data_IF_874584541161
#
_entry.id   IF_874584541161
#
_cell.length_a   1.000
_cell.length_b   1.000
_cell.length_c   1.000
_cell.angle_alpha   90.00
_cell.angle_beta   90.00
_cell.angle_gamma   90.00
#
_symmetry.space_group_name_H-M   'P 1'
#
loop_
_entity.id
_entity.type
_entity.pdbx_description
1 polymer ?
#
# COMPACT_ATOMS: atom_id res chain seq x y z
N UNK A 1 -29.35 4.88 -13.17
CA UNK A 1 -28.39 4.23 -12.54
C UNK A 1 -27.36 3.80 -13.26
N UNK A 2 -26.02 3.87 -13.18
CA UNK A 2 -25.12 3.21 -13.82
C UNK A 2 -25.03 1.78 -13.18
N UNK A 3 -24.86 0.46 -14.37
CA UNK A 3 -24.66 -0.69 -13.82
C UNK A 3 -23.27 -0.78 -13.20
N UNK A 4 -23.28 -2.34 -12.45
CA UNK A 4 -21.78 -2.40 -12.04
C UNK A 4 -21.50 -2.99 -13.06
N UNK A 5 -21.31 -3.61 -14.08
CA UNK A 5 -21.02 -3.87 -15.02
C UNK A 5 -20.21 -2.65 -15.99
N UNK A 6 -20.87 -1.44 -15.95
CA UNK A 6 -20.32 0.32 -16.60
C UNK A 6 -19.56 0.51 -15.53
N UNK A 7 -19.29 0.33 -14.10
CA UNK A 7 -18.43 0.88 -12.78
C UNK A 7 -17.27 0.02 -12.76
N UNK A 8 -17.10 -1.27 -13.47
CA UNK A 8 -15.87 -2.02 -13.64
C UNK A 8 -15.50 -1.82 -14.91
N UNK A 9 -15.73 -1.54 -16.18
CA UNK A 9 -16.03 -1.48 -17.00
C UNK A 9 -15.07 0.03 -17.44
N UNK A 10 -15.13 0.82 -16.48
CA UNK A 10 -14.69 2.54 -15.99
C UNK A 10 -13.23 2.13 -15.18
N UNK A 11 -13.31 1.41 -14.57
CA UNK A 11 -12.07 0.91 -13.31
C UNK A 11 -11.13 0.35 -14.20
N UNK A 12 -11.58 -0.59 -15.05
CA UNK A 12 -10.79 -1.37 -16.12
C UNK A 12 -10.37 -1.29 -17.53
N UNK A 13 -11.62 -0.53 -18.20
CA UNK A 13 -10.98 0.10 -19.74
C UNK A 13 -10.19 0.62 -19.95
N UNK A 14 -9.94 0.19 -21.30
CA UNK A 14 -9.09 1.50 -21.66
C UNK A 14 -8.90 2.81 -21.32
N UNK A 15 -8.22 3.22 -20.07
CA UNK A 15 -8.22 4.91 -19.62
C UNK A 15 -7.70 5.46 -20.54
N UNK A 16 -8.15 6.59 -20.82
CA UNK A 16 -8.18 7.83 -21.68
C UNK A 16 -6.57 8.03 -21.17
N UNK A 17 -5.21 8.29 -22.18
CA UNK A 17 -3.93 8.50 -21.42
C UNK A 17 -3.95 10.18 -20.22
N UNK A 18 -4.94 10.70 -20.26
CA UNK A 18 -4.61 12.31 -19.42
C UNK A 18 -5.45 12.65 -18.16
N UNK A 19 -5.93 11.95 -16.92
CA UNK A 19 -5.55 12.26 -16.08
C UNK A 19 -5.68 11.45 -14.59
N UNK A 20 -4.59 10.92 -14.12
CA UNK A 20 -4.08 10.64 -12.86
C UNK A 20 -5.44 11.08 -11.87
N UNK A 21 -6.31 10.26 -11.69
CA UNK A 21 -7.12 10.52 -10.21
C UNK A 21 -6.60 10.28 -8.77
N UNK A 22 -6.67 11.11 -7.73
CA UNK A 22 -6.11 11.16 -6.21
C UNK A 22 -6.86 9.73 -6.07
N UNK A 23 -5.79 8.83 -5.63
CA UNK A 23 -5.77 7.76 -5.42
C UNK A 23 -5.19 7.63 -3.77
N UNK A 24 -6.05 7.07 -3.23
CA UNK A 24 -5.18 6.62 -1.20
C UNK A 24 -4.55 4.98 -1.45
N UNK A 25 -3.71 4.76 -0.43
CA UNK A 25 -3.45 3.12 -0.69
C UNK A 25 -3.13 2.88 0.39
N UNK A 26 -3.14 1.68 1.04
CA UNK A 26 -2.56 0.67 1.54
C UNK A 26 -1.93 -0.55 1.62
N UNK A 27 -1.04 -1.21 2.11
CA UNK A 27 -0.49 -2.53 2.01
C UNK A 27 -0.99 -3.28 3.58
N UNK A 28 -1.42 -4.53 3.33
CA UNK A 28 -1.95 -5.61 4.63
C UNK A 28 -1.26 -6.20 4.24
N UNK A 29 -0.15 -6.65 5.00
CA UNK A 29 0.72 -7.79 5.04
C UNK A 29 0.59 -8.63 6.03
N UNK A 30 0.12 -10.01 5.95
CA UNK A 30 -0.58 -11.06 7.43
C UNK A 30 0.49 -12.44 7.07
N UNK A 31 0.36 -13.06 7.74
CA UNK A 31 1.09 -14.16 8.13
C UNK A 31 0.71 -14.97 9.52
N UNK A 32 0.76 -16.44 10.44
CA UNK A 32 0.74 -16.54 11.20
C UNK A 32 0.65 -15.74 12.90
N UNK A 33 1.75 -14.85 12.73
CA UNK A 33 2.37 -14.46 13.66
C UNK A 33 1.78 -13.15 14.06
N UNK A 34 1.34 -12.18 12.61
CA UNK A 34 0.67 -11.02 12.69
C UNK A 34 -0.10 -10.50 11.44
N UNK A 35 -0.79 -9.37 11.77
CA UNK A 35 -0.66 -8.15 10.82
C UNK A 35 -0.13 -7.34 11.07
N UNK A 36 -0.20 -6.86 9.69
CA UNK A 36 1.37 -5.55 9.39
C UNK A 36 0.59 -4.77 8.39
N UNK A 37 -0.28 -3.42 8.62
CA UNK A 37 -1.21 -2.47 7.90
C UNK A 37 -0.29 -0.87 7.62
N UNK A 38 0.24 -0.74 6.39
CA UNK A 38 1.22 0.28 6.51
C UNK A 38 0.48 1.00 5.35
N UNK A 39 0.23 2.25 5.39
CA UNK A 39 -0.17 3.33 4.97
C UNK A 39 0.98 3.85 3.30
N UNK A 40 0.99 3.54 2.21
CA UNK A 40 0.96 3.49 0.77
C UNK A 40 0.68 4.79 0.49
N UNK A 41 1.77 5.81 -0.68
CA UNK A 41 1.84 7.25 -0.74
C UNK A 41 2.00 6.99 -2.27
N UNK A 42 1.98 7.73 -3.02
CA UNK A 42 1.86 8.18 -4.64
C UNK A 42 1.12 8.26 -5.65
N UNK A 43 1.30 8.42 -7.05
CA UNK A 43 0.68 9.00 -8.13
C UNK A 43 0.20 7.92 -8.89
N UNK A 44 1.26 7.42 -9.81
CA UNK A 44 0.62 6.54 -10.44
C UNK A 44 1.10 4.81 -9.70
N UNK A 45 1.70 4.73 -9.22
CA UNK A 45 2.34 3.87 -8.26
C UNK A 45 2.36 4.26 -6.87
N UNK A 46 2.27 3.35 -5.83
CA UNK A 46 2.52 3.55 -4.40
C UNK A 46 3.42 3.09 -3.43
N UNK A 47 4.18 3.51 -2.70
CA UNK A 47 5.11 3.03 -2.16
C UNK A 47 4.97 3.35 -0.92
N UNK A 48 5.15 2.40 0.23
CA UNK A 48 5.57 2.86 1.35
C UNK A 48 5.91 3.45 2.43
N UNK A 49 4.77 4.66 3.12
CA UNK A 49 5.00 5.88 3.23
C UNK A 49 5.96 6.14 4.90
N UNK A 50 6.94 6.96 4.52
CA UNK A 50 6.92 6.92 6.28
C UNK A 50 6.34 7.88 7.24
N UNK A 51 5.60 9.00 6.46
CA UNK A 51 4.79 9.94 7.37
C UNK A 51 3.19 8.98 7.42
N UNK A 52 3.16 8.01 7.05
CA UNK A 52 1.76 7.64 7.44
C UNK A 52 1.88 6.17 8.34
N UNK A 53 0.72 5.87 8.69
CA UNK A 53 0.62 4.95 9.74
C UNK A 53 1.16 3.18 9.79
N UNK A 54 1.87 3.08 10.16
CA UNK A 54 2.49 1.78 10.72
C UNK A 54 1.55 0.77 11.80
N UNK A 55 1.03 -0.12 11.85
CA UNK A 55 -0.06 -0.96 12.68
C UNK A 55 0.19 -1.94 12.68
N UNK A 56 0.56 -2.20 13.96
CA UNK A 56 0.76 -3.92 13.51
C UNK A 56 -0.67 -4.61 14.78
N UNK A 57 -1.06 -5.59 14.14
CA UNK A 57 -2.15 -6.14 15.26
C UNK A 57 -2.04 -7.74 15.08
N UNK A 58 -2.37 -8.51 16.28
CA UNK A 58 -1.91 -9.55 16.74
C UNK A 58 -3.01 -10.69 15.20
N UNK A 59 -2.74 -11.89 15.01
CA UNK A 59 -3.52 -12.87 14.11
C UNK A 59 -5.26 -13.06 14.54
N UNK A 60 -5.47 -12.74 16.00
CA UNK A 60 -6.63 -12.85 16.39
C UNK A 60 -7.46 -11.58 16.08
N UNK A 61 -6.84 -10.55 16.10
CA UNK A 61 -7.28 -9.76 15.53
C UNK A 61 -9.14 -9.47 14.85
N UNK A 62 -9.75 -8.94 15.69
CA UNK A 62 -11.54 -8.86 14.75
C UNK A 62 -11.51 -7.96 14.05
N UNK A 63 -12.14 -8.15 12.52
CA UNK A 63 -12.81 -7.56 11.29
C UNK A 63 -13.22 -6.08 11.31
N UNK A 64 -13.95 -5.47 12.89
CA UNK A 64 -13.54 -4.15 13.05
C UNK A 64 -12.65 -3.53 13.35
N UNK A 65 -11.72 -4.33 14.15
CA UNK A 65 -10.02 -3.84 14.11
C UNK A 65 -9.45 -3.82 12.87
N UNK A 66 -9.44 -4.82 11.98
CA UNK A 66 -8.80 -4.62 10.94
C UNK A 66 -8.95 -3.64 10.08
N UNK A 67 -10.54 -3.14 9.91
CA UNK A 67 -11.45 -2.47 9.11
C UNK A 67 -10.59 -1.01 9.18
N UNK A 68 -10.97 -0.52 10.48
CA UNK A 68 -10.32 0.44 11.40
C UNK A 68 -8.67 0.61 10.57
N UNK A 69 -8.10 0.24 10.78
CA UNK A 69 -6.59 0.07 10.69
C UNK A 69 -6.52 0.31 8.90
N UNK A 70 -7.22 -0.65 8.15
CA UNK A 70 -7.18 0.12 6.76
C UNK A 70 -7.83 1.32 6.42
N UNK A 71 -8.68 1.77 7.21
CA UNK A 71 -9.19 2.94 7.14
C UNK A 71 -8.27 4.35 7.84
N UNK A 72 -7.47 3.68 8.94
CA UNK A 72 -6.29 4.86 9.31
C UNK A 72 -5.58 5.08 8.32
N UNK A 73 -4.96 3.81 7.63
CA UNK A 73 -3.90 3.58 6.89
C UNK A 73 -4.30 4.29 5.60
N UNK A 74 -5.27 4.47 4.70
CA UNK A 74 -6.02 4.65 3.87
C UNK A 74 -6.39 6.33 4.28
N UNK A 75 -6.86 7.08 4.82
CA UNK A 75 -6.59 8.48 5.68
C UNK A 75 -5.58 9.17 5.31
N UNK A 76 -4.63 8.60 5.94
CA UNK A 76 -3.16 8.62 6.41
C UNK A 76 -2.36 8.88 4.77
N UNK A 77 -2.76 8.21 3.40
CA UNK A 77 -1.97 7.95 2.15
C UNK A 77 -2.17 9.66 1.19
N UNK A 78 -0.70 9.98 0.94
CA UNK A 78 -1.08 11.02 0.11
C UNK A 78 -0.50 10.91 -0.93
N UNK A 79 -1.54 11.53 -2.06
CA UNK A 79 -1.29 11.63 -3.10
C UNK A 79 -0.18 12.55 -3.44
N UNK A 80 0.90 12.12 -3.84
CA UNK A 80 2.44 12.75 -4.49
C UNK A 80 3.09 12.15 -5.47
N UNK A 81 3.70 13.20 -6.18
CA UNK A 81 4.50 12.75 -7.23
C UNK A 81 5.82 13.13 -7.23
N UNK A 82 6.73 12.23 -8.27
CA UNK A 82 8.58 12.78 -7.32
C UNK A 82 8.98 14.18 -7.65
N UNK A 83 8.21 14.65 -9.01
CA UNK A 83 8.47 16.18 -9.35
C UNK A 83 7.39 16.84 -9.80
N UNK A 84 7.63 18.10 -9.96
CA UNK A 84 6.41 18.74 -10.46
C UNK A 84 6.57 19.12 -12.12
N UNK A 85 5.37 18.69 -12.50
CA UNK A 85 5.89 18.61 -14.02
C UNK A 85 4.14 18.71 -14.64
N UNK A 86 4.11 19.75 -15.92
CA UNK A 86 2.95 20.14 -16.39
C UNK A 86 1.15 18.94 -16.64
N UNK A 87 2.44 17.56 -16.77
CA UNK A 87 1.13 16.68 -16.97
C UNK A 87 1.13 15.83 -15.43
N UNK A 88 1.54 16.30 -14.82
CA UNK A 88 0.63 15.76 -13.00
C UNK A 88 -0.29 16.44 -12.29
N UNK A 89 -1.31 15.65 -12.02
CA UNK A 89 -2.77 16.13 -11.78
C UNK A 89 -2.47 17.55 -10.82
N UNK A 90 -2.90 18.38 -10.98
CA UNK A 90 -2.53 19.62 -10.17
C UNK A 90 -3.04 19.33 -8.60
N UNK A 91 -4.30 18.18 -8.36
CA UNK A 91 -4.32 18.30 -7.05
C UNK A 91 -3.08 17.46 -6.30
N UNK A 92 -1.78 16.98 -7.10
CA UNK A 92 -0.87 16.21 -6.34
C UNK A 92 -0.14 17.07 -6.14
N UNK A 93 0.38 16.74 -4.70
CA UNK A 93 2.07 17.46 -4.19
C UNK A 93 3.13 16.72 -5.08
N UNK A 94 4.29 17.24 -4.45
CA UNK A 94 5.76 16.43 -4.65
C UNK A 94 6.41 16.58 -3.76
N UNK A 95 6.75 14.91 -3.51
CA UNK A 95 7.72 14.27 -2.33
C UNK A 95 8.78 13.45 -3.13
N UNK A 96 10.07 14.02 -3.59
CA UNK A 96 11.19 13.37 -4.13
C UNK A 96 11.85 12.82 -3.14
N UNK A 97 11.82 12.91 -1.85
CA UNK A 97 12.61 11.95 -0.89
C UNK A 97 11.82 11.27 -0.65
N UNK A 98 10.45 10.78 -0.72
CA UNK A 98 9.58 9.51 -0.92
C UNK A 98 9.71 8.64 -2.13
N UNK A 99 10.13 9.21 -3.34
CA UNK A 99 10.55 8.35 -4.12
C UNK A 99 12.01 7.95 -4.38
N UNK A 100 13.26 8.66 -3.69
CA UNK A 100 14.13 8.28 -3.51
C UNK A 100 14.59 6.62 -3.29
N UNK A 101 15.72 6.35 -4.19
CA UNK A 101 15.72 4.74 -4.58
C UNK A 101 16.41 4.03 -2.96
N UNK A 102 17.45 5.40 -2.75
CA UNK A 102 18.78 4.48 -1.83
C UNK A 102 17.73 4.58 -0.24
N UNK A 103 16.54 5.65 -0.51
CA UNK A 103 15.99 6.11 1.04
C UNK A 103 15.10 5.14 1.07
N UNK A 104 14.39 4.45 -0.58
CA UNK A 104 13.23 3.23 -0.33
C UNK A 104 13.91 2.21 0.09
N UNK A 105 15.35 1.81 -0.05
CA UNK A 105 15.75 0.53 0.42
C UNK A 105 16.52 0.75 1.90
N UNK A 106 16.84 1.47 2.30
CA UNK A 106 17.13 2.21 4.02
C UNK A 106 15.78 1.44 4.76
N UNK A 107 15.09 2.03 4.53
CA UNK A 107 13.70 2.01 4.81
C UNK A 107 13.40 0.70 4.89
N UNK A 108 12.91 -0.08 4.23
CA UNK A 108 12.89 -1.83 3.97
C UNK A 108 13.84 -2.07 4.87
N UNK A 109 14.93 -2.20 4.72
CA UNK A 109 16.06 -2.87 5.41
C UNK A 109 16.10 -2.60 6.80
N UNK A 110 15.48 -1.46 7.12
CA UNK A 110 14.89 -1.13 8.78
C UNK A 110 13.86 -2.37 9.03
N UNK A 111 12.83 -1.73 8.22
CA UNK A 111 11.71 -2.37 8.45
C UNK A 111 11.97 -4.03 8.73
N UNK A 112 12.48 -4.34 7.73
CA UNK A 112 12.81 -5.52 7.61
C UNK A 112 13.26 -6.42 9.72
N UNK A 113 14.42 -5.86 9.66
CA UNK A 113 15.26 -5.59 11.12
C UNK A 113 14.00 -5.62 12.15
N UNK A 114 13.21 -4.54 12.12
CA UNK A 114 12.34 -4.01 13.18
C UNK A 114 11.15 -5.97 13.09
N UNK A 115 10.80 -5.94 12.19
CA UNK A 115 9.80 -6.92 12.26
C UNK A 115 10.43 -8.04 13.09
N UNK A 116 11.70 -8.68 12.22
CA UNK A 116 12.34 -9.66 12.68
C UNK A 116 12.87 -9.73 14.26
N UNK A 117 13.20 -8.51 14.77
CA UNK A 117 13.55 -8.33 16.31
C UNK A 117 11.85 -8.28 17.01
N UNK A 118 11.11 -7.78 16.42
CA UNK A 118 9.40 -7.81 16.89
C UNK A 118 9.08 -9.05 17.14
N UNK A 119 9.11 -10.10 16.19
CA UNK A 119 8.77 -11.22 16.43
C UNK A 119 9.10 -12.72 16.30
N UNK A 120 10.80 -12.23 16.53
CA UNK A 120 11.33 -13.47 17.22
C UNK A 120 12.27 -14.39 16.14
N UNK A 121 12.22 -13.49 14.51
CA UNK A 121 12.75 -14.22 13.44
C UNK A 121 13.83 -14.38 13.60
N UNK A 122 14.63 -15.37 13.44
CA UNK A 122 16.02 -16.07 12.91
C UNK A 122 16.59 -15.58 11.69
N UNK A 123 15.51 -15.59 10.56
CA UNK A 123 16.33 -15.11 9.53
C UNK A 123 15.12 -14.53 8.64
N UNK A 124 15.44 -13.69 7.74
CA UNK A 124 14.37 -13.27 6.46
C UNK A 124 13.55 -14.21 6.00
N UNK A 125 14.34 -15.29 5.34
CA UNK A 125 13.42 -16.41 4.67
C UNK A 125 12.24 -17.10 5.81
N UNK A 126 12.55 -17.08 6.89
CA UNK A 126 11.48 -17.37 7.96
C UNK A 126 10.56 -16.66 8.01
N UNK A 127 10.87 -15.11 8.33
CA UNK A 127 9.78 -13.91 8.59
C UNK A 127 9.13 -13.94 7.01
N UNK A 128 9.70 -14.31 5.82
CA UNK A 128 8.71 -13.97 4.52
C UNK A 128 8.07 -15.07 3.93
N UNK A 129 8.59 -15.92 4.88
CA UNK A 129 7.84 -17.70 4.31
C UNK A 129 5.91 -17.51 4.87
N UNK A 130 5.62 -17.79 4.04
CA UNK A 130 4.01 -17.69 4.67
C UNK A 130 3.25 -15.88 4.75
N UNK A 131 4.49 -14.88 4.62
CA UNK A 131 3.68 -13.90 4.39
C UNK A 131 2.96 -13.00 3.43
N UNK A 132 1.94 -12.98 3.50
CA UNK A 132 0.85 -12.32 1.94
C UNK A 132 0.60 -11.35 2.36
N UNK A 133 -0.09 -10.62 1.40
CA UNK A 133 -0.11 -9.15 0.81
C UNK A 133 -1.15 -9.23 0.10
N UNK A 134 -2.12 -7.88 0.62
CA UNK A 134 -3.29 -7.62 -0.14
C UNK A 134 -2.73 -6.04 -0.15
N UNK A 135 -2.97 -5.33 -1.24
CA UNK A 135 -3.04 -4.43 -1.67
C UNK A 135 -4.26 -3.94 -1.78
N UNK A 136 -4.77 -2.22 -1.15
CA UNK A 136 -5.81 -1.76 -0.71
C UNK A 136 -5.55 -0.25 -1.38
N UNK A 137 -6.61 -0.09 -2.40
CA UNK A 137 -6.58 1.16 -3.07
C UNK A 137 -8.36 1.89 -2.52
N UNK A 138 -7.98 3.13 -2.46
CA UNK A 138 -9.33 3.79 -2.21
C UNK A 138 -9.37 5.51 -3.47
N UNK A 139 -10.54 5.01 -4.42
CA UNK A 139 -10.56 6.10 -4.89
C UNK A 139 -12.40 6.99 -4.56
N UNK A 140 -12.42 8.28 -4.44
CA UNK A 140 -13.36 8.55 -4.00
C UNK A 140 -13.70 7.93 -2.65
N UNK A 141 -14.99 6.82 -2.53
CA UNK A 141 -15.26 6.19 -1.46
C UNK A 141 -15.67 4.59 -1.89
N UNK A 142 -14.62 4.30 -3.05
CA UNK A 142 -14.69 2.73 -3.01
C UNK A 142 -13.73 1.88 -3.32
N UNK A 143 -13.65 1.35 -2.20
CA UNK A 143 -12.12 0.68 -1.70
C UNK A 143 -12.29 -0.80 -2.58
N UNK A 144 -11.29 -0.54 -3.44
CA UNK A 144 -10.64 -1.96 -3.83
C UNK A 144 -9.18 -2.77 -2.96
N UNK A 145 -10.15 -4.14 -2.85
CA UNK A 145 -8.68 -4.91 -2.13
C UNK A 145 -7.95 -6.06 -2.77
N UNK A 146 -6.92 -5.54 -3.46
CA UNK A 146 -6.25 -6.52 -4.16
C UNK A 146 -5.20 -7.62 -3.61
N UNK A 147 -5.67 -8.66 -3.62
CA UNK A 147 -4.76 -9.81 -3.47
C UNK A 147 -3.55 -10.02 -4.26
N UNK A 148 -2.52 -10.12 -3.58
CA UNK A 148 -1.34 -10.41 -4.49
C UNK A 148 -0.79 -12.30 -4.89
N UNK A 149 -0.03 -12.64 -5.71
CA UNK A 149 0.76 -13.49 -6.15
C UNK A 149 2.35 -13.35 -5.53
N UNK A 150 2.94 -14.15 -4.79
CA UNK A 150 3.81 -14.50 -4.15
C UNK A 150 4.96 -14.98 -5.49
N UNK A 151 5.63 -13.66 -6.15
CA UNK A 151 6.45 -14.09 -7.44
C UNK A 151 8.07 -14.08 -6.80
N UNK A 152 8.05 -13.68 -5.79
CA UNK A 152 9.56 -13.77 -5.36
C UNK A 152 9.89 -14.35 -4.05
N UNK A 153 11.21 -14.19 -3.16
CA UNK A 153 11.43 -14.20 -1.49
C UNK A 153 10.88 -13.43 -0.80
N UNK A 154 10.87 -12.16 -1.26
CA UNK A 154 10.27 -10.89 -0.72
C UNK A 154 9.30 -9.98 -1.48
N UNK A 155 8.47 -10.83 -2.65
CA UNK A 155 8.18 -9.72 -3.84
C UNK A 155 6.83 -10.95 -3.75
N UNK A 156 5.62 -9.74 -4.45
CA UNK A 156 4.47 -9.97 -4.63
C UNK A 156 3.82 -9.08 -6.07
N UNK A 157 3.25 -10.08 -6.68
CA UNK A 157 2.54 -9.04 -7.70
C UNK A 157 1.28 -9.28 -8.07
#
# INVERSE_FOLDING_TARGET
MESILQRLSNLFGPRRPHQVQKIAWASVLANDRFFCLRTCSGYRASIVDPQGAAIYLEPSACDERLGEAVLTCLAQSRFVAPYAHKRVNPEAGVDAELHDPVRIGDRYESWVKELMAKYGYKSRRALFAGLRNCQVSMVDSEIVMTPTYRDGKEGWS
#
